data_IF_128951507824
#
_entry.id   IF_128951507824
#
_cell.length_a   1.000
_cell.length_b   1.000
_cell.length_c   1.000
_cell.angle_alpha   90.00
_cell.angle_beta   90.00
_cell.angle_gamma   90.00
#
_symmetry.space_group_name_H-M   'P 1'
#
loop_
_entity.id
_entity.type
_entity.pdbx_description
1 polymer ?
#
# COMPACT_ATOMS: atom_id res chain seq x y z
N UNK A 1 -29.98 -6.06 -6.36
CA UNK A 1 -30.08 -5.29 -5.69
C UNK A 1 -28.79 -4.44 -5.10
N UNK A 2 -28.14 -3.29 -5.00
CA UNK A 2 -26.56 -3.10 -4.44
C UNK A 2 -26.67 -2.85 -3.16
N UNK A 3 -26.85 -2.41 -2.28
CA UNK A 3 -27.43 -1.67 -0.90
C UNK A 3 -26.74 -1.99 -0.12
N UNK A 4 -25.87 -3.43 -0.28
CA UNK A 4 -24.63 -4.02 0.37
C UNK A 4 -23.25 -3.56 0.12
N UNK A 5 -23.19 -3.67 -1.23
CA UNK A 5 -21.61 -3.40 -1.75
C UNK A 5 -21.11 -1.96 -1.08
N UNK A 6 -19.48 -2.48 -0.46
CA UNK A 6 -18.81 -1.59 -0.17
C UNK A 6 -17.77 -0.97 -1.55
N UNK A 7 -17.25 -0.01 -1.27
CA UNK A 7 -16.08 0.24 -1.65
C UNK A 7 -16.51 1.05 -3.42
N UNK A 8 -16.07 1.00 -4.20
CA UNK A 8 -16.08 1.30 -6.29
C UNK A 8 -15.88 0.25 -6.33
N UNK A 9 -17.05 -0.24 -7.58
CA UNK A 9 -16.70 -1.59 -8.85
C UNK A 9 -15.59 -1.29 -9.39
N UNK A 10 -15.77 -0.23 -10.03
CA UNK A 10 -14.69 -0.01 -10.99
C UNK A 10 -14.46 -0.86 -12.41
N UNK A 11 -15.80 -1.20 -13.01
CA UNK A 11 -16.02 -1.92 -13.89
C UNK A 11 -15.87 -3.39 -13.89
N UNK A 12 -15.77 -4.04 -12.73
CA UNK A 12 -15.29 -5.00 -12.47
C UNK A 12 -16.19 -5.89 -11.75
N UNK A 13 -15.95 -7.44 -11.96
CA UNK A 13 -17.16 -8.20 -10.96
C UNK A 13 -16.33 -8.43 -9.57
N UNK A 14 -16.79 -8.96 -8.88
CA UNK A 14 -16.26 -8.79 -7.29
C UNK A 14 -14.66 -9.52 -7.09
N UNK A 15 -14.85 -10.83 -7.88
CA UNK A 15 -13.65 -11.93 -7.67
C UNK A 15 -12.45 -10.90 -9.05
N UNK A 16 -12.77 -10.16 -10.02
CA UNK A 16 -11.29 -9.51 -10.74
C UNK A 16 -11.07 -8.28 -9.62
N UNK A 17 -12.50 -7.91 -9.23
CA UNK A 17 -11.88 -6.50 -8.57
C UNK A 17 -10.62 -6.78 -7.23
N UNK A 18 -11.42 -7.86 -6.17
CA UNK A 18 -9.89 -8.12 -5.30
C UNK A 18 -8.95 -8.60 -5.75
N UNK A 19 -8.70 -9.52 -7.38
CA UNK A 19 -7.38 -9.98 -7.34
C UNK A 19 -6.77 -8.35 -7.68
N UNK A 20 -7.54 -8.03 -8.41
CA UNK A 20 -6.83 -6.39 -9.37
C UNK A 20 -6.22 -5.77 -7.88
N UNK A 21 -6.69 -6.06 -6.99
CA UNK A 21 -6.68 -4.89 -5.47
C UNK A 21 -5.42 -5.53 -4.33
N UNK A 22 -5.28 -7.51 -4.89
CA UNK A 22 -4.05 -7.85 -4.24
C UNK A 22 -2.56 -7.18 -5.16
N UNK A 23 -2.90 -7.59 -6.45
CA UNK A 23 -2.23 -7.56 -7.10
C UNK A 23 -1.27 -5.69 -7.26
N UNK A 24 -2.33 -5.33 -6.98
CA UNK A 24 -1.77 -3.23 -6.66
C UNK A 24 -0.80 -3.41 -5.73
N UNK A 25 -1.88 -3.73 -4.31
CA UNK A 25 -0.93 -3.42 -3.19
C UNK A 25 0.36 -4.88 -2.91
N UNK A 26 0.36 -5.88 -3.61
CA UNK A 26 1.46 -6.62 -3.67
C UNK A 26 2.65 -5.74 -4.37
N UNK A 27 2.38 -4.90 -5.74
CA UNK A 27 3.22 -4.13 -6.22
C UNK A 27 3.80 -3.07 -5.94
N UNK A 28 3.04 -2.14 -4.51
CA UNK A 28 2.94 -1.25 -3.78
C UNK A 28 4.22 -1.47 -3.12
N UNK A 29 4.05 -2.59 -2.07
CA UNK A 29 5.04 -3.29 -1.35
C UNK A 29 6.17 -3.44 -1.71
N UNK A 30 5.80 -4.15 -2.80
CA UNK A 30 7.49 -4.42 -3.50
C UNK A 30 8.30 -3.89 -4.58
N UNK A 31 7.63 -2.34 -4.95
CA UNK A 31 8.71 -1.43 -5.57
C UNK A 31 8.41 0.03 -4.84
N UNK A 32 7.67 -0.11 -3.99
CA UNK A 32 7.39 1.40 -3.15
C UNK A 32 6.52 2.47 -3.44
N UNK A 33 6.50 2.39 -4.81
CA UNK A 33 5.35 3.43 -5.58
C UNK A 33 4.93 2.75 -6.97
N UNK A 34 3.32 3.23 -6.94
CA UNK A 34 2.68 2.92 -8.46
C UNK A 34 1.92 3.68 -8.80
N UNK A 35 1.89 3.81 -10.33
CA UNK A 35 1.11 4.61 -11.20
C UNK A 35 -0.12 3.66 -11.19
N UNK A 36 -1.50 4.59 -10.91
CA UNK A 36 -3.02 4.20 -11.30
C UNK A 36 -3.64 4.64 -11.04
N UNK A 37 -5.11 4.97 -11.60
CA UNK A 37 -5.84 5.88 -11.66
C UNK A 37 -6.56 6.27 -10.03
N UNK A 38 -7.19 7.73 -9.85
CA UNK A 38 -7.43 7.79 -8.40
C UNK A 38 -8.34 7.35 -7.82
N UNK A 39 -9.29 6.77 -8.50
CA UNK A 39 -10.21 6.17 -8.03
C UNK A 39 -9.53 4.64 -7.36
N UNK A 40 -8.97 3.85 -8.04
CA UNK A 40 -8.04 2.55 -7.46
C UNK A 40 -6.72 3.06 -6.36
N UNK A 41 -6.72 4.18 -6.83
CA UNK A 41 -5.74 4.30 -5.51
C UNK A 41 -6.21 4.54 -4.44
N UNK A 42 -7.41 5.36 -4.23
CA UNK A 42 -7.85 5.23 -3.04
C UNK A 42 -8.28 4.18 -2.47
N UNK A 43 -9.03 3.41 -3.43
CA UNK A 43 -9.88 2.16 -2.47
C UNK A 43 -8.23 0.93 -1.93
N UNK A 44 -6.84 1.17 -3.07
CA UNK A 44 -5.97 0.11 -2.62
C UNK A 44 -5.59 1.11 -1.06
N UNK A 45 -5.13 2.39 -1.02
CA UNK A 45 -4.62 2.36 -0.09
C UNK A 45 -5.04 2.16 1.26
N UNK A 46 -6.43 2.15 1.41
CA UNK A 46 -6.60 1.58 2.66
C UNK A 46 -6.21 0.02 3.22
N UNK A 47 -6.21 -0.91 2.39
CA UNK A 47 -5.77 -1.58 2.29
C UNK A 47 -4.15 -2.55 2.62
N UNK A 48 -3.32 -1.32 1.79
CA UNK A 48 -2.23 -1.27 2.22
C UNK A 48 -1.67 -0.91 3.56
N UNK A 49 -2.46 0.29 4.07
CA UNK A 49 -1.92 0.39 4.89
C UNK A 49 -2.45 -0.61 6.30
N UNK A 50 -3.64 -1.38 5.79
CA UNK A 50 -3.85 -2.42 6.94
C UNK A 50 -2.65 -3.57 6.93
N UNK A 51 -2.29 -3.54 5.68
CA UNK A 51 -0.95 -5.00 5.56
C UNK A 51 0.05 -3.79 6.85
N UNK A 52 0.28 -2.54 6.42
CA UNK A 52 1.54 -2.30 7.19
C UNK A 52 1.33 -2.47 8.53
N UNK A 53 -0.03 -2.13 9.23
CA UNK A 53 -0.53 -2.66 10.43
C UNK A 53 -0.19 -4.02 11.08
N UNK A 54 -0.66 -5.04 10.13
CA UNK A 54 -0.30 -5.96 10.58
C UNK A 54 1.06 -6.18 10.57
N UNK A 55 2.00 -5.86 9.19
CA UNK A 55 3.78 -5.73 9.91
C UNK A 55 4.34 -5.32 11.07
N UNK A 56 3.39 -4.08 11.65
CA UNK A 56 3.52 -3.43 12.87
C UNK A 56 3.26 -4.35 14.19
N UNK A 57 2.56 -5.17 13.91
CA UNK A 57 1.59 -6.17 14.81
C UNK A 57 3.08 -7.10 15.22
N UNK A 58 3.78 -7.84 13.82
CA UNK A 58 4.69 -8.43 13.85
C UNK A 58 4.62 -10.54 14.34
N UNK A 59 3.32 -10.33 14.77
CA UNK A 59 3.25 -11.74 15.29
C UNK A 59 2.66 -12.90 14.33
N UNK A 60 3.01 -14.24 14.54
CA UNK A 60 2.65 -15.27 13.28
C UNK A 60 1.55 -15.11 13.11
N UNK A 61 0.27 -14.76 13.56
CA UNK A 61 -1.26 -14.76 13.24
C UNK A 61 -1.12 -13.82 12.35
N UNK A 62 -0.64 -12.75 12.58
CA UNK A 62 -0.91 -11.23 11.37
C UNK A 62 0.00 -11.49 10.39
N UNK A 63 1.28 -12.41 10.66
CA UNK A 63 1.46 -12.99 9.03
C UNK A 63 1.03 -13.68 8.72
N UNK A 64 0.59 -14.36 9.22
CA UNK A 64 -0.21 -15.45 7.99
C UNK A 64 -1.55 -14.76 7.92
N UNK A 65 -2.04 -14.25 8.27
CA UNK A 65 -3.31 -12.94 7.82
C UNK A 65 -2.69 -12.64 6.44
N UNK A 66 -1.58 -11.31 6.28
CA UNK A 66 -0.94 -11.02 5.46
C UNK A 66 -0.50 -12.03 4.20
N UNK A 67 -0.26 -12.95 4.21
CA UNK A 67 -0.10 -13.96 3.06
C UNK A 67 -1.32 -14.79 3.03
N UNK A 68 -2.64 -14.82 3.34
CA UNK A 68 -3.58 -15.02 2.83
C UNK A 68 -3.93 -13.84 1.49
N UNK A 69 -3.66 -12.56 1.71
CA UNK A 69 -4.01 -11.68 0.68
C UNK A 69 -2.90 -11.08 -0.12
N UNK A 70 -1.88 -11.16 0.38
CA UNK A 70 -0.25 -10.80 -0.71
C UNK A 70 0.34 -12.48 -0.80
N UNK A 71 0.04 -12.81 -1.92
CA UNK A 71 0.50 -14.28 -1.86
C UNK A 71 1.77 -14.60 -2.67
N UNK A 72 3.09 -12.93 -2.51
CA UNK A 72 4.43 -13.69 -2.69
C UNK A 72 5.33 -13.08 -1.26
N UNK A 73 5.65 -14.46 -0.95
CA UNK A 73 6.29 -14.93 0.70
C UNK A 73 7.75 -13.51 0.55
N UNK A 74 8.27 -13.16 -0.64
CA UNK A 74 9.22 -12.33 -0.55
C UNK A 74 8.95 -11.27 -0.04
N UNK A 75 7.54 -10.48 -0.70
CA UNK A 75 6.83 -9.50 -0.44
C UNK A 75 6.27 -9.47 0.59
N UNK A 76 5.64 -10.34 1.61
CA UNK A 76 5.72 -10.59 2.86
C UNK A 76 6.68 -10.47 3.98
N UNK A 77 7.76 -11.51 3.88
CA UNK A 77 8.72 -10.94 4.49
C UNK A 77 9.28 -9.67 4.40
N UNK A 78 9.73 -8.74 3.17
CA UNK A 78 9.85 -7.66 3.00
C UNK A 78 9.16 -6.41 4.07
N UNK A 79 7.54 -6.62 3.86
CA UNK A 79 6.60 -5.95 5.00
C UNK A 79 7.09 -6.31 6.01
N UNK A 80 7.06 -7.39 6.50
CA UNK A 80 7.54 -7.56 8.18
C UNK A 80 8.67 -7.21 8.83
N UNK A 81 9.97 -7.48 7.52
CA UNK A 81 11.65 -7.12 8.36
C UNK A 81 11.84 -6.04 8.17
N UNK A 82 11.18 -5.24 6.84
CA UNK A 82 11.70 -3.97 6.58
C UNK A 82 10.97 -2.95 6.59
N UNK A 83 9.48 -2.99 6.13
CA UNK A 83 8.79 -1.88 5.51
C UNK A 83 8.43 -1.14 7.13
N UNK A 84 7.52 -2.75 7.78
CA UNK A 84 7.10 -2.27 8.77
C UNK A 84 7.81 -1.33 10.10
N UNK A 85 8.86 -1.60 10.18
CA UNK A 85 10.10 -1.37 11.06
C UNK A 85 9.91 0.75 11.05
N UNK A 86 9.49 1.05 9.59
CA UNK A 86 9.84 2.31 9.33
C UNK A 86 8.63 3.23 9.80
N UNK A 87 7.90 2.34 10.47
CA UNK A 87 6.41 3.28 10.86
C UNK A 87 6.34 2.96 12.20
N UNK A 88 7.10 2.27 12.76
CA UNK A 88 6.77 2.14 14.29
C UNK A 88 6.47 3.26 15.18
N UNK A 89 6.79 4.28 14.50
CA UNK A 89 6.37 5.67 15.06
C UNK A 89 5.24 6.24 14.78
N UNK A 90 4.20 5.86 13.94
CA UNK A 90 3.49 6.27 13.12
C UNK A 90 1.78 5.41 13.46
N UNK A 91 0.84 6.30 13.62
CA UNK A 91 -0.02 5.06 14.38
C UNK A 91 -1.30 5.32 12.64
N UNK A 92 -1.01 5.81 11.41
CA UNK A 92 -1.20 5.55 10.14
C UNK A 92 -0.59 6.38 9.62
N UNK A 93 -1.16 6.74 8.29
CA UNK A 93 -0.69 7.85 7.08
C UNK A 93 0.52 7.06 6.54
N UNK A 94 1.53 6.07 6.25
CA UNK A 94 1.84 5.42 5.81
C UNK A 94 1.94 5.75 4.02
N UNK A 95 1.13 5.99 3.50
CA UNK A 95 1.20 6.52 2.16
C UNK A 95 0.68 7.87 1.87
N UNK A 96 0.94 8.12 1.01
CA UNK A 96 1.19 9.26 -0.29
C UNK A 96 0.35 9.31 -1.56
N UNK A 97 -0.65 10.02 -2.01
CA UNK A 97 -1.21 9.95 -3.26
C UNK A 97 -0.77 11.49 -3.67
N UNK A 98 -0.11 11.08 -5.16
CA UNK A 98 0.71 12.63 -5.67
C UNK A 98 0.28 12.32 -7.28
N UNK A 99 -0.90 13.46 -7.86
CA UNK A 99 -1.17 13.61 -9.01
C UNK A 99 -0.14 13.27 -10.14
N UNK A 100 -0.11 12.86 -11.16
CA UNK A 100 0.94 12.94 -12.19
C UNK A 100 0.62 13.20 -13.67
N UNK A 101 -0.66 12.99 -13.96
CA UNK A 101 -0.89 13.19 -15.39
C UNK A 101 -2.49 12.47 -15.61
N UNK A 102 -2.62 13.10 -16.62
CA UNK A 102 -3.81 12.40 -17.12
C UNK A 102 -3.64 11.56 -18.26
N UNK A 103 -4.08 10.34 -18.27
CA UNK A 103 -4.03 9.17 -19.56
C UNK A 103 -4.29 9.31 -20.77
N UNK A 104 -3.71 9.48 -21.82
CA UNK A 104 -4.32 9.83 -23.28
C UNK A 104 -5.57 8.90 -23.50
N UNK A 105 -6.16 9.00 -24.67
CA UNK A 105 -7.28 8.29 -24.42
C UNK A 105 -8.33 8.74 -23.82
N UNK A 106 -8.78 8.03 -22.48
CA UNK A 106 -9.83 8.19 -21.52
C UNK A 106 -9.63 9.39 -20.61
N UNK A 107 -8.75 9.83 -20.59
CA UNK A 107 -8.70 11.27 -19.66
C UNK A 107 -8.52 11.09 -18.17
N UNK A 108 -8.44 9.54 -18.03
CA UNK A 108 -8.47 9.25 -16.38
C UNK A 108 -6.99 10.01 -15.93
N UNK A 109 -7.51 10.32 -14.52
CA UNK A 109 -6.74 11.37 -13.59
C UNK A 109 -5.47 10.09 -12.81
N UNK A 110 -4.74 10.33 -13.23
CA UNK A 110 -3.39 8.95 -12.66
C UNK A 110 -2.77 9.65 -11.65
N UNK A 111 -2.83 9.03 -10.42
CA UNK A 111 -1.69 9.08 -9.37
C UNK A 111 -0.80 8.66 -9.19
N UNK A 112 0.38 8.96 -8.32
CA UNK A 112 1.33 7.90 -7.59
C UNK A 112 1.09 7.55 -5.97
N UNK A 113 1.07 6.62 -5.85
CA UNK A 113 0.56 5.97 -4.24
C UNK A 113 1.90 5.53 -4.12
N UNK A 114 2.72 6.34 -3.00
CA UNK A 114 4.16 5.67 -2.90
C UNK A 114 3.76 5.94 -1.20
N UNK A 115 5.19 5.10 -0.88
CA UNK A 115 5.23 4.84 0.72
C UNK A 115 5.94 6.16 1.30
N UNK A 116 5.55 6.76 2.30
CA UNK A 116 6.29 7.77 2.93
C UNK A 116 7.80 7.20 3.56
N UNK A 117 8.40 7.75 3.09
CA UNK A 117 9.92 7.69 2.92
C UNK A 117 10.36 8.36 4.99
N UNK A 118 9.74 8.06 5.79
CA UNK A 118 10.25 8.64 7.01
C UNK A 118 11.39 7.96 7.83
N UNK A 119 11.70 6.90 7.32
CA UNK A 119 12.93 6.08 7.91
C UNK A 119 14.30 7.37 6.95
N UNK A 120 14.22 7.65 6.04
CA UNK A 120 15.54 8.63 5.35
C UNK A 120 15.77 10.02 6.11
N UNK A 121 14.52 10.33 6.75
CA UNK A 121 14.65 11.44 7.55
C UNK A 121 15.22 11.20 8.46
N UNK A 122 14.63 10.27 9.34
CA UNK A 122 15.45 9.73 10.86
C UNK A 122 17.10 8.92 11.03
N UNK A 123 17.00 8.30 9.86
CA UNK A 123 18.42 7.98 9.36
C UNK A 123 19.10 9.52 8.84
N UNK A 124 18.96 10.47 8.56
CA UNK A 124 19.57 11.94 8.32
C UNK A 124 19.59 12.40 9.74
N UNK A 125 18.52 12.79 10.68
CA UNK A 125 18.77 13.51 11.61
C UNK A 125 19.75 12.59 13.04
N UNK A 126 19.66 11.27 12.74
CA UNK A 126 20.67 10.88 13.48
C UNK A 126 21.69 10.76 12.86
N UNK A 127 22.24 10.63 11.60
CA UNK A 127 23.52 10.80 11.13
C UNK A 127 24.17 12.71 11.50
N UNK A 128 23.57 13.29 11.19
CA UNK A 128 23.33 14.63 11.97
C UNK A 128 23.84 15.04 13.09
N UNK A 129 23.15 14.04 13.99
CA UNK A 129 23.25 14.25 15.73
C UNK A 129 24.82 13.51 15.90
N UNK A 130 25.05 12.75 15.19
CA UNK A 130 26.46 11.79 15.85
C UNK A 130 27.77 13.19 14.66
N UNK A 131 27.80 13.48 14.16
CA UNK A 131 28.34 14.60 13.09
C UNK A 131 29.35 15.74 14.53
#
# INVERSE_FOLDING_TARGET
MRHRKKGRQLGRNTKHRIALFRNLVTSLLEHERIETTEAKAKEIRGLAEKMITLGKDGSLHARRQALTFIQKKEVVSKLFDTVAGRYRGLAGGYTRMIPTRRRPGDAAELVALELVAVAESVEIELSLIHI
#
